data_IF_624495850056
#
_entry.id   IF_624495850056
#
_cell.length_a   1.000
_cell.length_b   1.000
_cell.length_c   1.000
_cell.angle_alpha   90.00
_cell.angle_beta   90.00
_cell.angle_gamma   90.00
#
_symmetry.space_group_name_H-M   'P 1'
#
loop_
_entity.id
_entity.type
_entity.pdbx_description
1 polymer ?
#
# COMPACT_ATOMS: atom_id res chain seq x y z
N UNK A 1 21.15 -26.04 -5.16
CA UNK A 1 20.85 -24.99 -5.32
C UNK A 1 20.28 -24.33 -4.37
N UNK A 2 21.22 -23.17 -4.17
CA UNK A 2 20.26 -21.96 -3.13
C UNK A 2 19.72 -21.17 -4.55
N UNK A 3 18.47 -20.83 -4.46
CA UNK A 3 17.59 -20.11 -5.63
C UNK A 3 18.10 -18.52 -5.65
N UNK A 4 18.42 -17.74 -5.80
CA UNK A 4 18.94 -16.88 -5.69
C UNK A 4 17.20 -16.20 -5.67
N UNK A 5 17.02 -15.83 -4.80
CA UNK A 5 15.14 -15.12 -4.60
C UNK A 5 15.43 -13.56 -4.20
N UNK A 6 15.35 -12.74 -5.29
CA UNK A 6 15.07 -11.81 -5.34
C UNK A 6 14.00 -10.61 -4.53
N UNK A 7 14.63 -10.14 -2.99
CA UNK A 7 14.18 -9.93 -2.29
C UNK A 7 14.41 -8.38 -1.93
N UNK A 8 13.85 -7.10 -1.70
CA UNK A 8 14.51 -5.46 -1.52
C UNK A 8 14.96 -5.65 -0.58
N UNK A 9 16.15 -5.03 -1.03
CA UNK A 9 16.94 -4.58 0.55
C UNK A 9 16.40 -4.24 1.67
N UNK A 10 17.27 -4.37 2.72
CA UNK A 10 16.71 -3.81 4.12
C UNK A 10 17.12 -2.57 4.22
N UNK A 11 16.66 -1.72 5.35
CA UNK A 11 16.92 -0.68 5.43
C UNK A 11 18.21 -0.44 5.71
N UNK A 12 18.44 0.98 4.98
CA UNK A 12 19.99 1.05 5.08
C UNK A 12 21.12 0.66 4.17
N UNK A 13 21.16 -1.10 3.66
CA UNK A 13 21.58 -1.66 3.01
C UNK A 13 21.15 -0.96 1.15
N UNK A 14 22.25 -0.05 1.43
CA UNK A 14 22.17 0.69 -0.50
C UNK A 14 23.35 -0.04 -1.49
N UNK A 15 23.55 -1.37 -1.35
CA UNK A 15 23.56 -2.26 -2.73
C UNK A 15 23.82 -1.70 -3.84
N UNK A 16 22.60 -0.54 -4.16
CA UNK A 16 22.36 0.07 -5.44
C UNK A 16 22.61 1.33 -5.82
N UNK A 17 23.32 1.91 -4.96
CA UNK A 17 23.19 3.42 -4.53
C UNK A 17 22.42 4.28 -5.07
N UNK A 18 21.20 3.89 -4.21
CA UNK A 18 20.41 4.72 -4.29
C UNK A 18 19.78 5.70 -3.33
N UNK A 19 20.95 6.06 -2.42
CA UNK A 19 20.65 6.28 -1.15
C UNK A 19 20.21 8.06 -1.46
N UNK A 20 20.84 8.67 -2.48
CA UNK A 20 20.84 10.16 -2.77
C UNK A 20 19.42 10.55 -3.03
N UNK A 21 18.30 9.42 -4.06
CA UNK A 21 17.50 9.55 -4.14
C UNK A 21 16.24 9.34 -3.04
N UNK A 22 16.35 7.87 -2.61
CA UNK A 22 15.65 7.84 -0.92
C UNK A 22 15.48 9.23 0.23
N UNK A 23 16.92 9.43 0.21
CA UNK A 23 16.80 10.79 1.02
C UNK A 23 16.20 12.32 0.29
N UNK A 24 16.54 12.49 -0.62
CA UNK A 24 15.71 13.75 -1.61
C UNK A 24 14.38 13.20 -1.74
N UNK A 25 13.98 12.34 -1.71
CA UNK A 25 12.43 12.09 -1.75
C UNK A 25 11.79 12.25 -0.82
N UNK A 26 12.23 11.71 0.92
CA UNK A 26 11.94 11.91 1.67
C UNK A 26 12.35 13.44 2.48
N UNK A 27 12.47 13.97 1.99
CA UNK A 27 12.98 15.53 2.31
C UNK A 27 12.04 16.58 1.97
N UNK A 28 11.56 16.43 0.46
CA UNK A 28 10.53 16.52 0.08
C UNK A 28 9.24 15.97 0.62
N UNK A 29 9.31 15.00 0.85
CA UNK A 29 7.75 14.27 1.50
C UNK A 29 7.26 15.00 2.63
N UNK A 30 8.58 15.57 3.46
CA UNK A 30 8.68 16.17 4.79
C UNK A 30 8.49 17.51 4.91
N UNK A 31 8.78 18.38 3.44
CA UNK A 31 9.03 19.47 2.90
C UNK A 31 7.48 20.06 2.76
N UNK A 32 7.06 19.37 2.04
CA UNK A 32 6.45 19.49 0.85
C UNK A 32 4.54 20.17 1.46
N UNK A 33 3.96 21.19 0.52
CA UNK A 33 2.37 22.04 1.55
C UNK A 33 1.47 21.56 0.81
N UNK A 34 1.79 20.66 -0.23
CA UNK A 34 0.60 20.31 -1.18
C UNK A 34 0.39 18.83 -1.33
N UNK A 35 -0.41 18.35 -1.43
CA UNK A 35 -1.00 17.06 -1.72
C UNK A 35 -0.35 16.60 -3.21
N UNK A 36 0.22 15.57 -2.59
CA UNK A 36 1.43 15.53 -4.08
C UNK A 36 1.29 13.78 -4.40
N UNK A 37 1.07 13.19 -5.80
CA UNK A 37 1.30 11.76 -6.22
C UNK A 37 2.25 11.40 -6.65
N UNK A 38 3.47 10.90 -5.98
CA UNK A 38 4.59 10.38 -6.73
C UNK A 38 4.40 9.05 -7.57
N UNK A 39 5.20 8.84 -8.69
CA UNK A 39 5.19 7.68 -9.14
C UNK A 39 6.19 7.28 -9.61
N UNK A 40 6.61 6.03 -9.00
CA UNK A 40 8.33 5.56 -9.09
C UNK A 40 7.94 4.01 -10.41
N UNK A 41 9.14 4.49 -11.31
CA UNK A 41 9.26 3.51 -12.56
C UNK A 41 10.70 3.32 -12.29
N UNK A 42 10.83 1.80 -13.19
CA UNK A 42 11.57 1.66 -13.81
C UNK A 42 11.91 0.15 -13.50
N UNK A 43 12.86 -0.29 -14.44
CA UNK A 43 12.83 -2.02 -14.49
C UNK A 43 12.96 -2.95 -13.26
N UNK A 44 12.73 -4.11 -13.73
CA UNK A 44 11.98 -5.32 -12.24
C UNK A 44 14.46 -5.54 -11.65
N UNK A 45 13.79 -5.52 -10.70
CA UNK A 45 15.09 -5.62 -10.24
C UNK A 45 15.77 -4.38 -9.23
N UNK A 46 15.73 -3.39 -10.22
CA UNK A 46 16.13 -2.08 -10.36
C UNK A 46 15.74 -0.92 -8.77
N UNK A 47 15.46 -1.71 -7.65
CA UNK A 47 15.26 -1.48 -6.45
C UNK A 47 14.20 0.01 -6.04
N UNK A 48 13.18 -0.27 -7.06
CA UNK A 48 12.07 0.60 -6.28
C UNK A 48 11.33 -0.03 -5.16
N UNK A 49 11.32 -1.35 -4.90
CA UNK A 49 10.84 -1.60 -3.34
C UNK A 49 11.62 -1.12 -2.41
N UNK A 50 12.91 -1.33 -2.66
CA UNK A 50 14.15 -0.93 -1.72
C UNK A 50 14.34 0.53 -1.30
N UNK A 51 13.82 1.27 -2.35
CA UNK A 51 13.76 2.90 -1.93
C UNK A 51 12.23 3.35 -1.53
N UNK A 52 11.13 2.17 -1.83
CA UNK A 52 10.21 2.98 -1.05
C UNK A 52 10.03 2.18 0.53
N UNK A 53 10.97 1.36 0.81
CA UNK A 53 11.37 1.02 1.93
C UNK A 53 11.97 1.91 2.80
N UNK A 54 13.06 2.44 2.10
CA UNK A 54 13.83 3.45 2.92
C UNK A 54 13.22 4.82 3.25
N UNK A 55 12.67 4.89 2.28
CA UNK A 55 11.33 6.28 2.42
C UNK A 55 11.00 5.79 3.77
N UNK A 56 10.03 5.09 3.57
CA UNK A 56 9.27 4.49 4.88
C UNK A 56 10.04 4.56 6.30
N UNK A 57 11.11 3.90 6.18
CA UNK A 57 11.77 3.92 7.68
C UNK A 57 12.24 5.23 7.93
N UNK A 58 12.95 5.98 6.80
CA UNK A 58 13.59 7.28 7.06
C UNK A 58 12.31 8.09 7.80
N UNK A 59 10.85 7.72 7.50
CA UNK A 59 9.77 8.98 8.40
C UNK A 59 9.81 8.46 9.73
N UNK A 60 10.50 7.05 10.16
CA UNK A 60 10.25 6.69 11.91
C UNK A 60 10.30 7.56 12.28
N UNK A 61 9.55 7.84 13.90
CA UNK A 61 9.65 9.12 14.71
C UNK A 61 9.23 10.13 13.99
N UNK A 62 8.79 10.91 13.20
CA UNK A 62 8.47 11.72 12.87
C UNK A 62 6.89 11.76 12.88
N UNK A 63 6.24 13.06 12.56
CA UNK A 63 4.69 13.04 12.72
C UNK A 63 3.99 13.04 11.60
N UNK A 64 4.40 11.78 10.63
CA UNK A 64 3.74 11.27 9.75
C UNK A 64 2.91 9.99 9.91
N UNK A 65 1.89 10.02 9.67
CA UNK A 65 0.60 8.38 9.50
C UNK A 65 1.07 7.68 8.15
N UNK A 66 1.49 6.78 8.28
CA UNK A 66 1.46 6.06 7.17
C UNK A 66 0.67 4.59 6.84
N UNK A 67 0.16 4.22 5.44
CA UNK A 67 -0.72 3.01 5.17
C UNK A 67 0.34 2.57 3.89
N UNK A 68 0.55 1.31 3.97
CA UNK A 68 1.68 0.46 2.90
C UNK A 68 0.38 -0.45 2.25
N UNK A 69 0.04 -0.68 1.07
CA UNK A 69 -0.95 -1.95 0.38
C UNK A 69 -0.03 -1.93 -0.69
N UNK A 70 -0.34 -3.11 -0.52
CA UNK A 70 0.67 -4.38 -1.26
C UNK A 70 -0.74 -4.77 -2.49
N UNK A 71 -0.57 -3.95 -3.67
CA UNK A 71 -2.66 -4.25 -4.50
C UNK A 71 -1.88 -5.56 -5.38
N UNK A 72 -0.83 -5.79 -5.57
CA UNK A 72 -0.57 -6.72 -5.87
C UNK A 72 -1.39 -8.85 -5.57
N UNK A 73 -1.08 -8.63 -4.22
CA UNK A 73 -1.39 -9.38 -3.41
C UNK A 73 -2.72 -9.53 -3.19
N UNK A 74 -3.60 -8.64 -2.84
CA UNK A 74 -5.29 -8.57 -3.31
C UNK A 74 -5.57 -9.06 -4.56
N UNK A 75 -4.92 -8.70 -5.83
CA UNK A 75 -5.28 -9.37 -7.16
C UNK A 75 -5.10 -10.45 -6.75
N UNK A 76 -4.38 -11.44 -6.07
CA UNK A 76 -4.43 -12.85 -6.44
C UNK A 76 -5.95 -13.46 -6.10
N UNK A 77 -5.56 -14.46 -7.28
CA UNK A 77 -7.17 -15.27 -6.52
C UNK A 77 -8.79 -14.56 -6.43
N UNK A 78 -8.78 -13.32 -7.10
CA UNK A 78 -10.01 -11.96 -6.77
C UNK A 78 -10.15 -11.72 -8.07
N UNK A 79 -11.24 -11.86 -8.15
CA UNK A 79 -11.79 -10.92 -9.55
C UNK A 79 -11.90 -9.48 -9.30
N UNK A 80 -11.44 -8.67 -10.37
CA UNK A 80 -11.14 -6.84 -10.00
C UNK A 80 -12.25 -6.36 -9.02
N UNK A 81 -13.36 -6.43 -9.16
CA UNK A 81 -13.97 -6.10 -8.05
C UNK A 81 -13.95 -6.64 -7.11
N UNK A 82 -13.86 -7.83 -6.20
CA UNK A 82 -13.49 -8.08 -5.39
C UNK A 82 -11.88 -7.58 -4.97
N UNK A 83 -11.10 -6.80 -5.69
CA UNK A 83 -9.77 -6.79 -5.56
C UNK A 83 -9.77 -5.41 -4.91
N UNK A 84 -10.72 -4.67 -5.65
CA UNK A 84 -10.71 -3.19 -5.38
C UNK A 84 -11.23 -3.09 -3.90
N UNK A 85 -13.15 -3.90 -3.70
CA UNK A 85 -13.02 -4.08 -2.34
C UNK A 85 -12.29 -4.52 -1.10
N UNK A 86 -11.06 -5.39 -1.42
CA UNK A 86 -10.31 -5.50 -0.56
C UNK A 86 -9.61 -4.25 -0.54
N UNK A 87 -8.53 -3.91 -0.85
CA UNK A 87 -8.00 -2.60 -1.30
C UNK A 87 -8.62 -1.24 -0.22
N UNK A 88 -9.70 -1.81 -0.68
CA UNK A 88 -10.57 -0.18 0.27
C UNK A 88 -10.91 -0.61 1.75
N UNK A 89 -11.34 -1.93 2.11
CA UNK A 89 -11.38 -2.70 2.96
C UNK A 89 -9.83 -2.25 3.53
N UNK A 90 -8.64 -2.64 3.08
CA UNK A 90 -7.46 -2.53 3.62
C UNK A 90 -7.20 -1.22 4.15
N UNK A 91 -7.31 -0.10 3.15
CA UNK A 91 -6.90 1.20 3.43
C UNK A 91 -7.81 1.88 5.08
N UNK A 92 -9.20 1.41 4.87
CA UNK A 92 -10.49 1.86 5.68
C UNK A 92 -9.87 1.46 6.88
N UNK A 93 -9.45 0.09 7.15
CA UNK A 93 -8.72 -0.62 8.41
C UNK A 93 -7.62 -0.11 8.63
N UNK A 94 -6.81 0.21 8.19
CA UNK A 94 -5.55 0.89 8.83
C UNK A 94 -5.90 2.23 8.98
N UNK A 95 -6.25 3.48 8.01
CA UNK A 95 -6.76 4.67 8.78
C UNK A 95 -7.27 4.62 10.15
N UNK A 96 -8.29 3.40 10.18
CA UNK A 96 -9.19 3.46 11.62
C UNK A 96 -8.41 2.91 12.66
N UNK A 97 -6.94 2.71 12.51
CA UNK A 97 -5.99 2.15 13.79
C UNK A 97 -5.19 3.23 14.08
N UNK A 98 -5.37 4.22 13.04
CA UNK A 98 -4.11 5.29 13.30
C UNK A 98 -4.99 6.72 14.19
N UNK A 99 -6.45 6.51 13.58
CA UNK A 99 -7.80 7.50 14.35
C UNK A 99 -8.56 6.85 14.95
N UNK A 100 -8.72 6.41 16.25
CA UNK A 100 -9.43 6.10 17.41
C UNK A 100 -11.08 6.69 17.10
N UNK A 101 -11.45 7.09 15.98
CA UNK A 101 -12.84 7.43 15.95
C UNK A 101 -13.77 6.77 15.21
N UNK A 102 -13.64 5.60 15.79
CA UNK A 102 -14.66 4.14 14.73
C UNK A 102 -15.92 4.37 14.15
N UNK A 103 -16.10 5.13 14.29
CA UNK A 103 -17.31 5.47 13.38
C UNK A 103 -17.36 5.21 11.80
N UNK A 104 -16.18 5.95 10.91
CA UNK A 104 -16.13 5.72 9.82
C UNK A 104 -16.05 4.03 9.24
N UNK A 105 -15.67 3.89 10.05
CA UNK A 105 -14.93 2.18 10.14
C UNK A 105 -15.96 1.18 9.83
N UNK A 106 -17.21 1.76 10.51
CA UNK A 106 -18.17 0.55 10.96
C UNK A 106 -19.71 0.61 9.44
N UNK A 107 -19.22 2.53 9.34
CA UNK A 107 -19.97 2.58 8.24
C UNK A 107 -19.40 1.57 6.92
N UNK A 108 -18.39 1.87 6.40
CA UNK A 108 -17.45 1.19 5.44
C UNK A 108 -18.11 -0.18 5.43
N UNK A 109 -17.59 -1.04 6.50
CA UNK A 109 -17.46 -2.00 6.39
C UNK A 109 -19.34 -3.14 6.31
N UNK A 110 -20.09 -1.80 6.68
CA UNK A 110 -21.60 -2.16 6.28
C UNK A 110 -21.74 -1.57 4.90
N UNK A 111 -21.16 -0.89 4.19
CA UNK A 111 -21.33 -0.96 2.91
C UNK A 111 -20.94 -2.21 1.85
N UNK A 112 -19.49 -2.30 2.21
CA UNK A 112 -18.73 -3.40 1.92
C UNK A 112 -19.05 -4.79 1.75
N UNK A 113 -19.80 -5.49 3.03
CA UNK A 113 -20.59 -6.32 3.04
C UNK A 113 -21.90 -6.43 2.69
N UNK A 114 -22.31 -5.21 2.06
CA UNK A 114 -24.04 -4.85 1.37
C UNK A 114 -23.67 -5.14 -0.29
N UNK A 115 -22.22 -4.57 -0.92
CA UNK A 115 -21.92 -4.37 -2.17
C UNK A 115 -21.58 -6.13 -2.48
N UNK A 116 -20.95 -6.81 -1.73
CA UNK A 116 -20.79 -8.48 -1.48
C UNK A 116 -21.82 -9.21 -1.62
N UNK A 117 -22.94 -8.77 -0.89
CA UNK A 117 -24.00 -9.99 -0.84
C UNK A 117 -24.55 -9.39 -2.46
N UNK A 118 -24.80 -8.17 -2.23
CA UNK A 118 -25.50 -7.58 -3.73
C UNK A 118 -25.10 -8.53 -5.13
N UNK A 119 -23.02 -8.57 -4.99
CA UNK A 119 -22.78 -9.45 -6.31
C UNK A 119 -23.28 -10.99 -6.37
N UNK A 120 -23.10 -11.20 -5.13
CA UNK A 120 -23.66 -12.68 -5.07
C UNK A 120 -24.73 -12.82 -5.29
N UNK A 121 -25.70 -12.17 -5.22
CA UNK A 121 -27.38 -12.40 -5.55
C UNK A 121 -27.20 -12.27 -6.81
N UNK A 122 -26.27 -11.33 -7.61
CA UNK A 122 -26.67 -11.42 -9.34
C UNK A 122 -26.05 -12.12 -9.83
N UNK A 123 -24.70 -13.17 -9.23
CA UNK A 123 -24.42 -14.30 -10.00
C UNK A 123 -24.98 -15.39 -9.70
N UNK A 124 -25.59 -15.77 -8.46
CA UNK A 124 -26.56 -16.77 -8.51
C UNK A 124 -27.90 -16.81 -9.01
N UNK A 125 -27.76 -15.53 -9.46
CA UNK A 125 -29.05 -15.86 -10.87
C UNK A 125 -29.03 -15.55 -12.14
N UNK A 126 -27.62 -15.45 -12.32
CA UNK A 126 -27.30 -15.96 -13.53
C UNK A 126 -26.44 -17.50 -14.09
N UNK A 127 -26.59 -18.09 -13.11
CA UNK A 127 -26.67 -19.29 -13.74
C UNK A 127 -27.72 -20.46 -13.02
#
# INVERSE_FOLDING_TARGET
MSGVIDEPAKHKEDSLGIEHYYDALTEFVVTTKTPITIGIQGEWGSGKTSLLNNIWHNLDGKQFERIWVNTWEHSLMSTPEETLIKIIEQLVSDLSNLDPNKETFAKVKKASGALLVGAARFGASMV
#
